data_IF_794827825164
#
_entry.id   IF_794827825164
#
_cell.length_a   1.000
_cell.length_b   1.000
_cell.length_c   1.000
_cell.angle_alpha   90.00
_cell.angle_beta   90.00
_cell.angle_gamma   90.00
#
_symmetry.space_group_name_H-M   'P 1'
#
loop_
_entity.id
_entity.type
_entity.pdbx_description
1 polymer ?
#
# COMPACT_ATOMS: atom_id res chain seq x y z
N UNK A 1 16.54 -0.85 -41.25
CA UNK A 1 15.62 -2.33 -39.54
C UNK A 1 16.26 -1.48 -38.23
N UNK A 2 15.14 -1.16 -38.12
CA UNK A 2 14.82 -0.74 -36.42
C UNK A 2 15.90 -1.57 -35.57
N UNK A 3 15.93 -3.05 -35.33
CA UNK A 3 16.80 -3.75 -34.60
C UNK A 3 17.82 -3.69 -35.02
N UNK A 4 19.17 -3.11 -35.89
CA UNK A 4 20.30 -3.08 -36.10
C UNK A 4 20.81 -1.86 -35.49
N UNK A 5 19.95 -1.00 -35.26
CA UNK A 5 19.59 0.61 -34.22
C UNK A 5 20.54 0.29 -32.92
N UNK A 6 20.28 -1.57 -32.31
CA UNK A 6 20.55 -1.59 -30.75
C UNK A 6 21.37 -1.98 -30.78
N UNK A 7 21.99 -2.38 -29.50
CA UNK A 7 23.53 -3.17 -29.14
C UNK A 7 23.18 -4.80 -29.39
N UNK A 8 24.03 -5.63 -30.16
CA UNK A 8 23.33 -7.37 -29.84
C UNK A 8 24.01 -7.62 -28.52
N UNK A 9 23.82 -8.04 -27.62
CA UNK A 9 24.20 -9.37 -26.90
C UNK A 9 24.17 -10.84 -27.21
N UNK A 10 25.67 -11.10 -26.60
CA UNK A 10 26.33 -12.63 -27.55
C UNK A 10 25.68 -14.05 -26.33
N UNK A 11 25.09 -14.42 -26.89
CA UNK A 11 24.34 -15.45 -25.74
C UNK A 11 25.37 -16.92 -26.42
N UNK A 12 25.30 -17.98 -25.50
CA UNK A 12 26.49 -18.61 -25.08
C UNK A 12 25.76 -20.43 -26.10
N UNK A 13 24.76 -20.37 -27.23
CA UNK A 13 24.25 -20.60 -28.01
C UNK A 13 24.64 -20.72 -29.45
N UNK A 14 25.86 -20.31 -29.72
CA UNK A 14 26.41 -20.76 -31.06
C UNK A 14 27.05 -21.72 -31.33
N UNK A 15 26.69 -22.11 -32.53
CA UNK A 15 26.38 -23.55 -33.29
C UNK A 15 25.10 -25.01 -32.75
N UNK A 16 24.62 -24.04 -32.19
CA UNK A 16 23.42 -25.06 -31.43
C UNK A 16 21.86 -23.87 -30.77
N UNK A 17 21.51 -23.21 -32.25
CA UNK A 17 20.52 -22.18 -32.17
C UNK A 17 19.31 -22.94 -31.20
N UNK A 18 18.69 -22.30 -30.43
CA UNK A 18 17.56 -22.56 -29.54
C UNK A 18 16.85 -21.82 -29.68
N UNK A 19 15.26 -21.75 -29.51
CA UNK A 19 14.30 -20.89 -29.21
C UNK A 19 14.36 -19.70 -28.63
N UNK A 20 14.08 -18.86 -29.00
CA UNK A 20 14.09 -17.77 -28.27
C UNK A 20 13.65 -17.08 -26.91
N UNK A 21 12.80 -17.43 -26.52
CA UNK A 21 12.26 -17.90 -24.73
C UNK A 21 13.20 -19.05 -24.26
N UNK A 22 14.23 -19.92 -24.77
CA UNK A 22 15.02 -20.71 -24.02
C UNK A 22 16.00 -19.69 -23.76
N UNK A 23 16.52 -18.96 -24.49
CA UNK A 23 17.79 -18.14 -25.06
C UNK A 23 17.57 -17.25 -23.52
N UNK A 24 16.28 -16.42 -23.47
CA UNK A 24 16.48 -15.77 -22.92
C UNK A 24 16.02 -16.21 -20.97
N UNK A 25 15.28 -17.13 -21.10
CA UNK A 25 15.62 -17.88 -19.74
C UNK A 25 16.78 -18.56 -19.46
N UNK A 26 17.59 -18.74 -20.17
CA UNK A 26 19.16 -19.51 -19.75
C UNK A 26 20.10 -18.20 -19.76
N UNK A 27 19.92 -16.82 -20.48
CA UNK A 27 20.59 -15.66 -19.98
C UNK A 27 19.97 -15.03 -18.47
N UNK A 28 19.06 -14.96 -18.36
CA UNK A 28 18.12 -14.75 -17.04
C UNK A 28 19.24 -15.41 -15.68
N UNK A 29 19.18 -17.20 -15.91
CA UNK A 29 19.69 -18.03 -15.03
C UNK A 29 18.45 -17.81 -13.28
N UNK A 30 19.34 -18.38 -12.58
CA UNK A 30 18.29 -18.41 -11.68
C UNK A 30 17.80 -17.03 -10.64
N UNK A 31 18.58 -16.17 -10.85
CA UNK A 31 18.86 -14.70 -9.88
C UNK A 31 19.08 -13.60 -10.67
N UNK A 32 18.77 -13.74 -11.90
CA UNK A 32 19.35 -12.53 -12.92
C UNK A 32 20.63 -11.72 -12.43
N UNK A 33 22.06 -12.05 -12.58
CA UNK A 33 22.62 -11.35 -12.17
C UNK A 33 22.96 -10.44 -13.18
N UNK A 34 22.94 -10.48 -14.40
CA UNK A 34 22.90 -9.30 -14.97
C UNK A 34 22.37 -7.93 -14.96
N UNK A 35 21.05 -8.30 -14.26
CA UNK A 35 19.87 -7.24 -14.34
C UNK A 35 19.17 -7.10 -15.50
N UNK A 36 19.07 -8.30 -16.35
CA UNK A 36 18.37 -7.78 -17.13
C UNK A 36 16.81 -7.15 -16.96
N UNK A 37 16.47 -6.98 -18.06
CA UNK A 37 14.81 -6.48 -18.26
C UNK A 37 13.98 -7.20 -19.62
N UNK A 38 13.20 -8.06 -19.62
CA UNK A 38 12.55 -8.41 -20.25
C UNK A 38 11.56 -7.77 -20.60
N UNK A 39 11.39 -7.49 -22.34
CA UNK A 39 10.83 -6.87 -23.11
C UNK A 39 10.08 -7.63 -24.11
N UNK A 40 8.91 -8.07 -23.30
CA UNK A 40 8.40 -9.59 -24.18
C UNK A 40 6.59 -9.26 -24.36
N UNK A 41 5.78 -9.32 -26.04
CA UNK A 41 4.69 -9.91 -25.78
C UNK A 41 3.87 -11.03 -25.41
N UNK A 42 4.82 -12.10 -25.49
CA UNK A 42 4.64 -13.58 -25.39
C UNK A 42 3.96 -13.68 -23.93
N UNK A 43 3.19 -14.16 -23.59
CA UNK A 43 2.67 -14.63 -22.13
C UNK A 43 3.38 -15.65 -21.01
N UNK A 44 3.71 -16.31 -22.47
CA UNK A 44 4.57 -17.72 -21.61
C UNK A 44 5.70 -17.23 -20.74
N UNK A 45 6.95 -16.32 -21.41
CA UNK A 45 8.01 -15.45 -21.54
C UNK A 45 7.64 -14.90 -20.44
N UNK A 46 6.57 -14.11 -20.18
CA UNK A 46 6.24 -13.66 -18.96
C UNK A 46 5.86 -14.36 -17.59
N UNK A 47 5.20 -14.98 -18.02
CA UNK A 47 5.40 -16.03 -16.44
C UNK A 47 6.58 -16.52 -16.03
N UNK A 48 7.16 -16.79 -16.85
CA UNK A 48 8.64 -18.00 -16.65
C UNK A 48 9.51 -16.78 -16.31
N UNK A 49 9.90 -15.38 -16.75
CA UNK A 49 10.63 -14.54 -16.34
C UNK A 49 10.33 -14.04 -14.81
N UNK A 50 8.87 -13.63 -14.73
CA UNK A 50 8.62 -13.38 -13.99
C UNK A 50 8.80 -14.00 -12.32
N UNK A 51 9.12 -15.42 -12.21
CA UNK A 51 9.41 -16.52 -11.51
C UNK A 51 10.52 -15.88 -10.74
N UNK A 52 11.78 -15.80 -11.84
CA UNK A 52 13.06 -15.01 -11.44
C UNK A 52 13.15 -14.07 -11.13
N UNK A 53 13.38 -14.18 -9.41
CA UNK A 53 13.52 -13.24 -8.61
C UNK A 53 14.16 -11.81 -9.09
N UNK A 54 13.96 -10.48 -9.42
CA UNK A 54 14.26 -9.37 -9.83
C UNK A 54 14.58 -9.51 -10.96
N UNK A 55 13.62 -9.84 -11.56
CA UNK A 55 13.29 -10.09 -13.49
C UNK A 55 12.06 -9.02 -13.90
N UNK A 56 12.22 -8.02 -14.34
CA UNK A 56 11.26 -7.07 -14.34
C UNK A 56 10.62 -6.91 -16.00
N UNK A 57 9.54 -7.47 -15.85
CA UNK A 57 8.99 -7.57 -17.56
C UNK A 57 8.03 -6.29 -18.05
N UNK A 58 8.49 -5.79 -19.25
CA UNK A 58 7.88 -4.76 -19.76
C UNK A 58 7.22 -5.72 -21.01
N UNK A 59 6.11 -5.25 -21.09
CA UNK A 59 4.99 -5.71 -22.54
C UNK A 59 3.90 -4.25 -22.97
N UNK A 60 3.76 -4.20 -24.46
CA UNK A 60 2.66 -3.44 -24.77
C UNK A 60 1.71 -3.76 -24.76
N UNK A 61 0.98 -2.48 -24.29
CA UNK A 61 -0.51 -3.01 -23.92
C UNK A 61 -0.89 -1.90 -24.87
N UNK A 62 -1.87 -1.93 -26.06
CA UNK A 62 -1.58 -1.12 -27.31
C UNK A 62 -0.67 -0.22 -27.48
N UNK A 63 -0.46 0.76 -27.27
CA UNK A 63 0.68 1.98 -27.90
C UNK A 63 1.59 2.13 -26.91
N UNK A 64 1.14 1.77 -25.44
CA UNK A 64 1.90 1.80 -24.00
C UNK A 64 3.17 0.63 -23.99
N UNK A 65 3.99 0.87 -23.61
CA UNK A 65 4.77 0.20 -22.77
C UNK A 65 4.41 0.54 -21.29
N UNK A 66 4.31 -0.67 -20.81
CA UNK A 66 3.66 -1.34 -19.61
C UNK A 66 4.44 -1.95 -19.04
N UNK A 67 5.40 -1.73 -17.65
CA UNK A 67 5.86 -2.55 -16.47
C UNK A 67 4.96 -3.55 -15.88
N UNK A 68 5.18 -4.60 -15.89
CA UNK A 68 4.78 -5.44 -15.03
C UNK A 68 4.54 -5.89 -13.29
N UNK A 69 3.87 -5.60 -12.67
CA UNK A 69 4.03 -5.42 -10.80
C UNK A 69 5.05 -6.53 -10.86
N UNK A 70 5.56 -6.06 -9.85
CA UNK A 70 7.18 -7.15 -9.21
C UNK A 70 6.19 -8.29 -8.51
N UNK A 71 7.04 -9.12 -8.68
CA UNK A 71 6.56 -10.86 -8.65
C UNK A 71 6.54 -10.91 -6.82
N UNK A 72 6.19 -11.71 -6.16
CA UNK A 72 5.67 -12.01 -4.87
C UNK A 72 7.26 -12.63 -4.44
N UNK A 73 8.00 -13.02 -4.88
CA UNK A 73 9.04 -13.57 -4.87
C UNK A 73 10.90 -12.40 -4.89
N UNK A 74 10.17 -11.26 -6.36
CA UNK A 74 10.71 -10.04 -5.95
C UNK A 74 10.68 -9.11 -5.10
N UNK A 75 9.84 -9.02 -4.68
CA UNK A 75 9.28 -8.13 -3.65
C UNK A 75 9.70 -8.63 -2.05
N UNK A 76 9.70 -10.14 -1.90
CA UNK A 76 10.47 -10.70 -0.69
C UNK A 76 12.02 -10.71 -0.77
N UNK A 77 12.31 -10.78 -1.81
CA UNK A 77 13.89 -10.88 -1.60
C UNK A 77 14.26 -9.29 -1.44
N UNK A 78 13.53 -7.81 -2.21
CA UNK A 78 13.78 -6.65 -1.83
C UNK A 78 13.99 -6.66 -0.19
N UNK A 79 12.46 -7.15 0.21
CA UNK A 79 11.88 -6.73 1.52
C UNK A 79 13.43 -7.48 2.40
N UNK A 80 13.85 -8.56 2.17
CA UNK A 80 14.59 -9.21 2.87
C UNK A 80 16.25 -8.30 2.66
N UNK A 81 16.35 -7.80 1.81
CA UNK A 81 17.29 -7.09 1.46
C UNK A 81 17.37 -5.57 2.33
N UNK A 82 16.18 -4.89 2.03
CA UNK A 82 16.21 -3.65 2.26
C UNK A 82 15.94 -3.72 3.91
N UNK A 83 15.33 -5.05 4.72
CA UNK A 83 15.49 -5.42 6.20
C UNK A 83 16.87 -5.31 6.79
N UNK A 84 17.65 -6.25 6.03
CA UNK A 84 19.17 -6.57 6.14
C UNK A 84 20.07 -4.84 6.29
N UNK A 85 19.71 -3.93 5.33
CA UNK A 85 20.56 -3.22 5.30
C UNK A 85 19.67 -1.57 6.35
N UNK A 86 18.86 -1.75 6.33
CA UNK A 86 18.28 -0.61 6.97
C UNK A 86 16.94 -0.86 8.09
N UNK A 87 17.24 -2.26 8.73
CA UNK A 87 16.63 -2.77 10.28
C UNK A 87 17.39 -2.09 11.28
N UNK A 88 16.37 -1.95 11.98
CA UNK A 88 17.11 -0.62 13.13
C UNK A 88 18.14 -1.48 13.84
N UNK A 89 19.38 -1.77 14.62
CA UNK A 89 20.15 -1.86 15.23
C UNK A 89 19.32 -2.76 16.54
N UNK A 90 19.68 -3.17 17.32
CA UNK A 90 19.24 -3.90 18.47
C UNK A 90 19.01 -2.55 19.33
N UNK A 91 20.32 -2.29 19.54
CA UNK A 91 20.78 -1.51 20.80
C UNK A 91 19.78 0.18 20.35
N UNK A 92 19.28 0.33 19.12
CA UNK A 92 18.67 1.60 18.79
C UNK A 92 16.98 1.38 19.18
N UNK A 93 16.91 -0.13 18.86
CA UNK A 93 15.02 -0.85 19.12
C UNK A 93 15.05 -0.59 21.06
N UNK A 94 15.93 -1.07 21.38
CA UNK A 94 16.55 -0.62 22.99
C UNK A 94 16.20 1.02 23.65
N UNK A 95 16.70 1.38 22.68
CA UNK A 95 16.55 2.95 22.93
C UNK A 95 15.12 3.40 22.85
N UNK A 96 14.35 3.47 21.36
CA UNK A 96 13.25 3.41 21.04
C UNK A 96 12.40 2.78 21.73
N UNK A 97 12.06 1.86 22.69
CA UNK A 97 11.65 0.94 23.30
C UNK A 97 11.67 1.84 25.18
N UNK A 98 12.59 2.31 25.48
CA UNK A 98 12.68 3.07 26.80
C UNK A 98 12.90 4.31 26.35
N UNK A 99 12.76 5.38 25.10
CA UNK A 99 12.12 6.34 24.83
C UNK A 99 10.77 6.47 25.01
N UNK A 100 10.04 5.51 24.37
CA UNK A 100 8.07 5.29 24.42
C UNK A 100 7.72 5.46 25.62
N UNK A 101 8.56 4.71 26.46
CA UNK A 101 8.16 4.49 27.95
C UNK A 101 8.11 5.76 28.82
N UNK A 102 9.39 6.55 28.22
CA UNK A 102 9.42 7.88 29.04
C UNK A 102 8.54 8.74 28.16
N UNK A 103 7.77 8.47 27.10
CA UNK A 103 7.14 9.63 26.53
C UNK A 103 5.69 9.01 26.74
N UNK A 104 5.33 8.04 27.81
CA UNK A 104 4.17 7.61 27.74
C UNK A 104 3.04 7.21 26.86
N UNK A 105 4.01 6.59 25.10
CA UNK A 105 3.58 6.29 24.32
C UNK A 105 3.49 4.59 24.42
N UNK A 106 2.42 4.17 25.65
CA UNK A 106 2.30 2.87 25.71
C UNK A 106 1.78 2.28 24.41
N UNK A 107 2.33 1.07 24.27
CA UNK A 107 1.68 0.71 22.46
C UNK A 107 0.14 0.05 23.12
N UNK A 108 -0.98 0.49 22.89
CA UNK A 108 -2.05 0.06 23.39
C UNK A 108 -2.12 -1.76 22.73
N UNK A 109 -2.51 -2.51 23.50
CA UNK A 109 -2.98 -3.90 23.32
C UNK A 109 -4.34 -4.01 22.87
N UNK A 110 -4.63 -4.14 21.50
CA UNK A 110 -5.73 -3.94 20.67
C UNK A 110 -6.79 -4.70 21.60
N UNK A 111 -6.92 -4.99 22.80
CA UNK A 111 -7.90 -5.69 23.16
C UNK A 111 -9.28 -4.64 23.57
N UNK A 112 -9.72 -4.04 22.42
CA UNK A 112 -10.58 -3.47 22.33
C UNK A 112 -11.72 -4.80 22.51
N UNK A 113 -12.30 -4.80 23.14
CA UNK A 113 -13.23 -5.66 23.84
C UNK A 113 -14.62 -5.24 22.69
N UNK A 114 -14.86 -5.54 21.64
CA UNK A 114 -16.35 -5.14 21.31
C UNK A 114 -17.80 -5.37 22.05
N UNK A 115 -17.99 -3.76 22.76
CA UNK A 115 -18.86 -4.11 23.75
C UNK A 115 -20.61 -4.41 22.96
N UNK A 116 -20.74 -5.59 23.64
CA UNK A 116 -21.81 -6.26 22.64
C UNK A 116 -22.99 -5.46 22.48
N UNK A 117 -23.74 -5.04 21.67
CA UNK A 117 -24.74 -4.17 21.02
C UNK A 117 -25.98 -5.05 22.41
N UNK A 118 -26.43 -3.93 23.04
CA UNK A 118 -27.63 -4.03 23.85
C UNK A 118 -29.15 -4.96 22.51
N UNK A 119 -29.14 -5.94 22.86
CA UNK A 119 -30.29 -6.78 21.87
C UNK A 119 -31.70 -6.12 22.23
N UNK A 120 -32.58 -5.96 21.03
CA UNK A 120 -33.66 -4.73 21.24
C UNK A 120 -34.47 -5.48 21.87
N UNK A 121 -35.85 -5.47 22.51
CA UNK A 121 -36.55 -6.00 22.82
C UNK A 121 -36.94 -7.04 21.76
N UNK A 122 -37.19 -7.98 22.24
CA UNK A 122 -38.08 -9.55 21.54
C UNK A 122 -39.15 -8.90 20.38
N UNK A 123 -38.84 -9.30 19.16
CA UNK A 123 -40.30 -9.28 18.36
C UNK A 123 -41.33 -9.40 18.39
N UNK A 124 -41.15 -10.82 19.04
CA UNK A 124 -42.97 -11.09 19.62
C UNK A 124 -43.34 -10.25 21.02
N UNK A 125 -42.75 -9.46 21.22
CA UNK A 125 -43.19 -8.86 22.34
C UNK A 125 -43.78 -7.15 22.18
N UNK A 126 -43.35 -6.98 20.78
CA UNK A 126 -44.08 -5.63 20.57
C UNK A 126 -45.72 -5.92 19.89
N UNK A 127 -47.22 -5.63 19.79
CA UNK A 127 -47.92 -5.67 19.40
C UNK A 127 -48.15 -4.78 18.10
N UNK A 128 -48.05 -5.57 17.03
CA UNK A 128 -48.20 -5.25 15.65
C UNK A 128 -48.24 -3.78 15.21
N UNK A 129 -47.51 -3.22 15.06
CA UNK A 129 -48.20 -1.58 14.47
C UNK A 129 -49.31 -1.95 13.38
N UNK A 130 -50.70 -0.72 14.25
CA UNK A 130 -51.77 -1.18 13.04
C UNK A 130 -51.60 0.52 12.04
N UNK A 131 -51.59 0.01 10.85
CA UNK A 131 -51.77 0.93 9.39
C UNK A 131 -52.85 2.08 9.72
N UNK A 132 -52.66 3.23 10.20
CA UNK A 132 -53.34 4.35 10.30
C UNK A 132 -53.74 4.50 8.57
N UNK A 133 -54.78 4.45 7.84
CA UNK A 133 -54.87 5.29 6.62
C UNK A 133 -54.54 5.97 6.49
N UNK A 134 -53.44 6.39 4.75
CA UNK A 134 -53.09 8.28 4.61
C UNK A 134 -54.18 8.86 4.83
N UNK A 135 -54.50 10.19 4.99
CA UNK A 135 -55.17 11.13 5.15
C UNK A 135 -53.60 12.39 4.34
N UNK A 136 -53.65 12.75 3.59
CA UNK A 136 -51.98 14.02 3.18
C UNK A 136 -52.74 15.04 3.95
N UNK A 137 -52.08 15.93 4.73
CA UNK A 137 -52.04 17.00 4.59
C UNK A 137 -50.29 17.38 5.18
N UNK A 138 -50.58 18.42 4.53
CA UNK A 138 -48.82 19.41 4.50
C UNK A 138 -48.76 19.98 5.61
N UNK A 139 -47.75 19.31 6.18
CA UNK A 139 -46.86 19.97 7.53
C UNK A 139 -45.29 20.36 7.07
N UNK A 140 -44.80 21.45 6.29
CA UNK A 140 -43.38 21.58 6.24
C UNK A 140 -42.29 20.94 7.44
N UNK A 141 -41.27 20.26 6.72
CA UNK A 141 -40.55 19.68 7.57
C UNK A 141 -38.98 20.64 7.70
N UNK A 142 -39.44 21.44 8.82
CA UNK A 142 -37.71 22.20 9.02
C UNK A 142 -37.11 21.70 10.07
N UNK A 143 -35.61 21.05 9.26
CA UNK A 143 -34.53 20.29 9.95
C UNK A 143 -34.77 19.28 9.85
N UNK A 144 -32.67 18.63 9.55
CA UNK A 144 -31.33 19.46 10.25
C UNK A 144 -30.41 18.98 9.15
N UNK A 145 -29.57 19.87 9.17
CA UNK A 145 -27.89 20.16 8.55
C UNK A 145 -27.38 18.52 9.86
N UNK A 146 -26.59 17.78 8.40
CA UNK A 146 -25.59 16.71 8.64
C UNK A 146 -24.77 17.61 10.10
N UNK A 147 -25.12 17.24 10.92
CA UNK A 147 -23.65 17.79 12.46
C UNK A 147 -22.29 17.00 11.90
N UNK A 148 -21.02 17.76 11.37
CA UNK A 148 -20.16 17.36 10.81
C UNK A 148 -19.33 16.69 12.00
N UNK A 149 -18.79 15.28 11.61
CA UNK A 149 -17.94 14.63 12.50
C UNK A 149 -16.48 15.39 13.10
N UNK A 150 -17.13 16.27 13.87
CA UNK A 150 -15.85 17.31 15.02
C UNK A 150 -14.60 16.30 15.32
N UNK A 151 -13.58 15.81 14.35
CA UNK A 151 -12.24 15.86 14.31
C UNK A 151 -12.26 16.28 16.31
N UNK A 152 -11.51 15.26 17.27
CA UNK A 152 -11.13 15.95 18.18
C UNK A 152 -9.59 15.93 18.53
N UNK A 153 -9.44 17.62 18.01
CA UNK A 153 -7.98 17.56 18.01
C UNK A 153 -7.00 17.34 19.77
N UNK A 154 -6.50 16.10 20.01
CA UNK A 154 -5.48 16.13 21.16
C UNK A 154 -5.06 17.49 21.57
N UNK A 155 -4.84 18.04 23.12
CA UNK A 155 -4.68 19.10 23.53
C UNK A 155 -3.01 19.85 23.01
N UNK A 156 -2.41 18.52 23.49
CA UNK A 156 -0.88 18.77 22.89
C UNK A 156 -0.58 19.03 21.32
N UNK A 157 -1.48 19.29 20.46
CA UNK A 157 -1.15 19.58 19.25
C UNK A 157 -2.25 20.94 19.08
N UNK A 158 -2.60 20.83 19.77
CA UNK A 158 -3.87 22.47 19.65
C UNK A 158 -2.33 23.29 20.59
N UNK A 159 -2.00 23.28 21.52
CA UNK A 159 -1.11 24.03 22.27
C UNK A 159 0.66 24.37 21.22
N UNK A 160 0.88 23.36 20.43
CA UNK A 160 1.79 23.11 19.82
C UNK A 160 1.99 24.36 18.50
N UNK A 161 0.28 24.18 17.50
CA UNK A 161 -0.07 25.32 16.66
C UNK A 161 -0.35 26.47 17.08
N UNK A 162 -0.42 26.49 18.52
CA UNK A 162 -0.90 28.30 19.08
C UNK A 162 0.85 28.31 19.17
N UNK A 163 1.58 27.77 19.81
CA UNK A 163 3.06 28.15 19.89
C UNK A 163 3.63 28.75 18.59
N UNK A 164 3.58 27.99 17.50
CA UNK A 164 3.71 28.14 15.85
C UNK A 164 3.13 29.04 15.37
N UNK A 165 1.38 30.04 15.76
CA UNK A 165 1.28 30.92 15.89
C UNK A 165 1.71 32.68 16.35
N UNK A 166 2.45 32.21 17.40
CA UNK A 166 3.16 33.05 18.46
C UNK A 166 4.52 33.47 17.88
N UNK A 167 5.01 31.95 17.77
CA UNK A 167 6.45 32.54 17.01
C UNK A 167 6.47 33.31 15.72
N UNK A 168 5.08 33.03 14.90
CA UNK A 168 5.39 33.88 13.49
C UNK A 168 5.23 35.26 14.10
N UNK A 169 4.14 35.70 14.50
CA UNK A 169 3.70 37.03 15.09
C UNK A 169 4.34 37.42 15.66
N UNK A 170 5.70 37.00 16.24
CA UNK A 170 6.75 38.02 16.63
C UNK A 170 7.81 37.88 15.81
N UNK A 171 8.24 37.54 14.79
CA UNK A 171 8.48 37.24 13.61
C UNK A 171 8.45 38.27 12.41
N UNK A 172 7.27 38.89 12.47
CA UNK A 172 6.97 40.06 11.19
C UNK A 172 6.48 41.18 12.14
N UNK A 173 7.06 41.40 13.29
CA UNK A 173 6.69 42.96 14.07
C UNK A 173 8.16 43.17 14.67
N UNK A 174 9.07 42.26 14.43
CA UNK A 174 10.97 42.67 14.58
C UNK A 174 11.20 43.02 12.86
#
# INVERSE_FOLDING_TARGET
MIVKQFGTHKCGHIGKPVPASVCLLSMLGGANSNRYFIATQDRELQKSASTIPGTPVLFLHQKTPTLQPPSEISTAKAKKHTMTLFDVRKHEEESFKTLRKKFGVLDKEDNIKKRRKKKGPNPLSCKKKQKKSMVVEHKEEFKKKRKRKRVKIPTHLKEHWIAQLKNETTNVTS
#
